data_IF_595020966758
#
_entry.id   IF_595020966758
#
_cell.length_a   1.000
_cell.length_b   1.000
_cell.length_c   1.000
_cell.angle_alpha   90.00
_cell.angle_beta   90.00
_cell.angle_gamma   90.00
#
_symmetry.space_group_name_H-M   'P 1'
#
loop_
_entity.id
_entity.type
_entity.pdbx_description
1 polymer ?
#
# COMPACT_ATOMS: atom_id res chain seq x y z
N UNK A 1 -74.25 5.72 31.84
CA UNK A 1 -73.65 5.93 33.09
C UNK A 1 -72.84 4.92 33.33
N UNK A 2 -71.96 5.52 34.52
CA UNK A 2 -70.66 4.75 35.02
C UNK A 2 -69.50 3.91 34.07
N UNK A 3 -68.30 4.19 34.33
CA UNK A 3 -67.10 5.08 35.33
C UNK A 3 -66.01 4.39 34.44
N UNK A 4 -64.80 5.39 34.55
CA UNK A 4 -63.47 5.45 34.83
C UNK A 4 -63.23 4.46 35.89
N UNK A 5 -61.80 3.90 35.54
CA UNK A 5 -60.71 3.74 36.91
C UNK A 5 -59.63 3.68 36.28
N UNK A 6 -58.75 3.74 37.03
CA UNK A 6 -57.07 4.22 36.88
C UNK A 6 -56.14 3.23 36.55
N UNK A 7 -55.11 3.06 36.15
CA UNK A 7 -53.87 3.33 36.55
C UNK A 7 -53.35 1.14 36.23
N UNK A 8 -52.44 0.91 35.63
CA UNK A 8 -51.80 -0.22 36.13
C UNK A 8 -50.61 -0.10 35.15
N UNK A 9 -49.16 0.78 35.62
CA UNK A 9 -47.60 0.10 35.05
C UNK A 9 -47.65 -1.34 35.31
N UNK A 10 -46.60 -1.91 34.33
CA UNK A 10 -45.14 -2.25 34.36
C UNK A 10 -44.62 -1.97 33.18
N UNK A 11 -42.97 -1.51 34.29
CA UNK A 11 -42.63 -2.46 34.48
C UNK A 11 -41.54 -3.66 33.83
N UNK A 12 -41.21 -3.24 32.85
CA UNK A 12 -39.70 -3.23 32.69
C UNK A 12 -38.83 -4.83 33.15
N UNK A 13 -37.67 -5.27 32.28
CA UNK A 13 -37.00 -6.09 32.05
C UNK A 13 -37.61 -7.28 31.09
N UNK A 14 -36.35 -7.43 30.42
CA UNK A 14 -36.47 -8.95 29.51
C UNK A 14 -36.82 -8.55 27.94
N UNK A 15 -36.16 -7.24 27.56
CA UNK A 15 -35.95 -7.40 25.90
C UNK A 15 -34.61 -7.42 25.48
N UNK A 16 -33.97 -9.14 25.23
CA UNK A 16 -33.35 -9.45 24.69
C UNK A 16 -32.83 -8.52 23.59
N UNK A 17 -31.65 -8.04 23.16
CA UNK A 17 -31.88 -7.10 21.90
C UNK A 17 -31.39 -8.17 21.03
N UNK A 18 -32.30 -8.55 19.95
CA UNK A 18 -32.44 -9.41 19.02
C UNK A 18 -31.38 -8.87 18.27
N UNK A 19 -30.62 -9.34 17.53
CA UNK A 19 -29.39 -8.44 16.48
C UNK A 19 -30.03 -8.12 15.31
N UNK A 20 -30.84 -7.11 15.57
CA UNK A 20 -31.35 -6.41 14.19
C UNK A 20 -30.71 -6.15 13.39
N UNK A 21 -30.05 -6.89 12.45
CA UNK A 21 -28.62 -7.25 11.60
C UNK A 21 -28.46 -5.48 10.73
N UNK A 22 -28.04 -4.63 11.94
CA UNK A 22 -28.42 -3.32 11.34
C UNK A 22 -27.54 -2.95 9.97
N UNK A 23 -27.90 -2.88 8.38
CA UNK A 23 -26.65 -2.62 7.55
C UNK A 23 -26.09 -1.29 8.03
N UNK A 24 -24.91 -1.15 7.99
CA UNK A 24 -24.04 -0.28 8.30
C UNK A 24 -24.31 0.61 7.18
N UNK A 25 -24.35 2.12 7.81
CA UNK A 25 -24.47 3.12 7.14
C UNK A 25 -23.29 3.38 6.17
N UNK A 26 -23.05 3.90 5.12
CA UNK A 26 -21.62 4.71 4.78
C UNK A 26 -20.69 5.51 6.02
N UNK A 27 -20.01 5.39 6.32
CA UNK A 27 -19.26 6.21 7.62
C UNK A 27 -19.52 5.18 8.86
N UNK A 28 -20.09 4.08 8.82
CA UNK A 28 -19.78 3.37 10.54
C UNK A 28 -19.42 3.29 11.24
N UNK A 29 -17.82 3.51 10.47
CA UNK A 29 -16.46 3.08 11.64
C UNK A 29 -16.36 1.47 11.11
N UNK A 30 -16.10 0.54 12.39
CA UNK A 30 -15.85 -0.84 12.07
C UNK A 30 -16.27 -1.06 13.58
N UNK A 31 -17.22 -1.88 13.85
CA UNK A 31 -17.97 -2.44 14.80
C UNK A 31 -17.06 -3.65 15.60
N UNK A 32 -16.86 -3.78 16.86
CA UNK A 32 -16.29 -4.09 17.67
C UNK A 32 -15.77 -5.83 17.20
N UNK A 33 -16.75 -6.28 16.86
CA UNK A 33 -17.13 -7.60 16.09
C UNK A 33 -16.30 -7.51 14.78
N UNK A 34 -16.56 -6.57 14.12
CA UNK A 34 -16.31 -7.17 12.79
C UNK A 34 -14.64 -6.61 12.73
N UNK A 35 -14.24 -5.97 13.89
CA UNK A 35 -12.37 -5.70 14.01
C UNK A 35 -11.99 -6.99 14.68
N UNK A 36 -12.42 -7.78 15.86
CA UNK A 36 -12.12 -9.34 16.19
C UNK A 36 -12.03 -9.73 15.20
N UNK A 37 -13.35 -10.19 14.22
CA UNK A 37 -13.05 -10.90 12.89
C UNK A 37 -12.07 -10.94 11.81
N UNK A 38 -12.21 -9.57 11.78
CA UNK A 38 -11.26 -8.92 11.08
C UNK A 38 -9.15 -9.58 11.01
N UNK A 39 -9.18 -9.63 12.52
CA UNK A 39 -8.14 -10.26 12.78
C UNK A 39 -7.56 -11.59 13.05
N UNK A 40 -8.81 -12.26 13.24
CA UNK A 40 -8.69 -13.88 12.87
C UNK A 40 -8.35 -13.96 11.77
N UNK A 41 -9.33 -13.76 10.71
CA UNK A 41 -9.41 -13.69 9.27
C UNK A 41 -7.66 -13.69 9.00
N UNK A 42 -7.31 -12.02 9.07
CA UNK A 42 -5.88 -12.00 8.75
C UNK A 42 -5.05 -13.36 9.44
N UNK A 43 -4.88 -13.22 10.70
CA UNK A 43 -3.89 -14.53 11.53
C UNK A 43 -3.97 -15.74 10.71
N UNK A 44 -5.27 -16.19 9.77
CA UNK A 44 -5.31 -17.65 9.02
C UNK A 44 -4.76 -17.48 7.90
N UNK A 45 -5.00 -16.10 7.02
CA UNK A 45 -5.02 -16.27 5.62
C UNK A 45 -4.56 -14.74 5.34
N UNK A 46 -3.51 -14.46 5.89
CA UNK A 46 -2.57 -13.28 5.84
C UNK A 46 -1.49 -13.41 4.01
N UNK A 47 -1.70 -14.96 4.27
CA UNK A 47 -0.75 -15.66 3.16
C UNK A 47 -1.39 -15.17 2.03
N UNK A 48 -2.64 -15.99 1.60
CA UNK A 48 -3.67 -15.67 0.37
C UNK A 48 -3.79 -14.40 -0.27
N UNK A 49 -3.46 -13.17 0.27
CA UNK A 49 -3.95 -11.74 -0.16
C UNK A 49 -4.66 -11.62 0.51
N UNK A 50 -4.83 -9.47 0.58
CA UNK A 50 -5.60 -8.87 1.30
C UNK A 50 -7.35 -9.13 -0.05
N UNK A 51 -7.49 -9.77 -0.83
CA UNK A 51 -7.97 -9.86 -1.52
C UNK A 51 -9.73 -11.06 -1.27
N UNK A 52 -8.34 -11.83 -0.87
CA UNK A 52 -9.39 -13.00 -0.20
C UNK A 52 -9.85 -12.35 0.95
N UNK A 53 -9.04 -12.13 2.16
CA UNK A 53 -9.34 -11.73 3.09
C UNK A 53 -10.69 -11.07 2.85
N UNK A 54 -10.99 -9.73 2.06
CA UNK A 54 -11.62 -9.44 1.84
C UNK A 54 -13.24 -10.13 2.01
N UNK A 55 -12.61 -10.93 0.76
CA UNK A 55 -13.76 -11.73 0.65
C UNK A 55 -14.97 -12.49 1.42
N UNK A 56 -13.99 -13.14 2.02
CA UNK A 56 -14.49 -13.83 3.44
C UNK A 56 -14.69 -12.96 4.26
N UNK A 57 -14.41 -11.73 4.84
CA UNK A 57 -14.48 -10.43 5.46
C UNK A 57 -16.07 -10.54 5.58
N UNK A 58 -16.43 -10.34 4.31
CA UNK A 58 -17.80 -9.58 3.31
C UNK A 58 -18.85 -10.54 3.47
N UNK A 59 -18.31 -11.74 3.52
CA UNK A 59 -19.28 -13.19 3.47
C UNK A 59 -19.50 -13.18 5.27
N UNK A 60 -18.29 -12.95 5.64
CA UNK A 60 -18.88 -13.17 7.49
C UNK A 60 -19.88 -11.62 8.13
N UNK A 61 -19.42 -10.72 7.88
CA UNK A 61 -20.16 -9.38 7.60
C UNK A 61 -21.10 -8.77 6.45
N UNK A 62 -22.17 -9.48 5.67
CA UNK A 62 -22.46 -9.59 4.57
C UNK A 62 -23.09 -7.43 4.20
N UNK A 63 -23.66 -7.07 5.89
CA UNK A 63 -23.49 -5.40 5.88
C UNK A 63 -22.63 -4.79 5.70
N UNK A 64 -21.66 -4.98 6.05
CA UNK A 64 -19.96 -3.83 5.69
C UNK A 64 -19.53 -4.33 4.70
N UNK A 65 -19.96 -3.60 3.42
CA UNK A 65 -18.75 -4.26 2.44
C UNK A 65 -17.85 -2.94 2.53
N UNK A 66 -16.99 -4.37 3.09
CA UNK A 66 -15.29 -3.73 3.05
C UNK A 66 -14.24 -4.20 1.86
N UNK A 67 -13.29 -3.19 1.54
CA UNK A 67 -12.65 -3.57 0.67
C UNK A 67 -11.29 -4.14 1.24
N UNK A 68 -10.12 -4.67 0.40
CA UNK A 68 -8.80 -5.21 0.84
C UNK A 68 -8.04 -4.13 1.25
N UNK A 69 -8.34 -2.78 1.05
CA UNK A 69 -7.61 -1.12 1.28
C UNK A 69 -8.32 -0.76 2.45
N UNK A 70 -9.39 -1.18 2.81
CA UNK A 70 -10.29 -0.65 3.72
C UNK A 70 -9.40 -1.62 5.24
N UNK A 71 -9.50 -2.80 5.40
CA UNK A 71 -9.53 -3.95 5.85
C UNK A 71 -7.34 -3.93 6.20
N UNK A 72 -7.12 -3.37 5.19
CA UNK A 72 -5.34 -3.59 5.68
C UNK A 72 -5.16 -2.15 6.43
N UNK A 73 -5.76 -1.06 6.01
CA UNK A 73 -5.85 0.03 7.16
C UNK A 73 -6.21 0.40 8.29
N UNK A 74 -7.37 -0.55 8.59
CA UNK A 74 -8.07 -1.17 9.75
C UNK A 74 -7.32 -1.94 10.51
N UNK A 75 -6.22 -2.88 10.06
CA UNK A 75 -5.57 -3.84 11.23
C UNK A 75 -3.97 -2.69 10.95
N UNK A 76 -3.96 -2.29 10.03
CA UNK A 76 -2.55 -1.14 9.93
C UNK A 76 -2.74 -0.27 11.34
N UNK A 77 -4.07 0.45 11.83
CA UNK A 77 -4.18 1.19 12.49
C UNK A 77 -4.16 0.05 14.14
N UNK A 78 -4.50 -0.69 14.03
CA UNK A 78 -4.52 -1.78 15.58
C UNK A 78 -3.13 -2.36 15.47
N UNK A 79 -2.36 -2.74 14.77
CA UNK A 79 -1.32 -3.29 15.68
C UNK A 79 -0.02 -2.23 15.83
N UNK A 80 -0.12 -0.77 15.23
CA UNK A 80 0.27 0.39 15.68
C UNK A 80 -0.25 1.35 16.83
N UNK A 81 -1.26 0.65 17.04
CA UNK A 81 -1.85 1.31 18.78
C UNK A 81 -1.53 1.18 19.53
N UNK A 82 -0.94 2.27 20.64
CA UNK A 82 -0.47 2.40 21.69
C UNK A 82 -1.71 2.14 23.08
N UNK A 83 -1.22 1.29 23.91
CA UNK A 83 -2.39 0.97 24.43
C UNK A 83 -2.42 1.41 25.71
N UNK A 84 -2.94 2.58 26.11
CA UNK A 84 -2.82 3.32 27.29
C UNK A 84 -4.16 2.42 28.12
N UNK A 85 -4.53 3.20 29.52
CA UNK A 85 -5.51 3.02 30.31
C UNK A 85 -6.98 3.22 30.22
N UNK A 86 -6.78 4.07 29.02
CA UNK A 86 -8.04 4.49 29.02
C UNK A 86 -8.77 3.90 27.45
N UNK A 87 -7.96 2.57 27.37
CA UNK A 87 -8.33 1.96 25.91
C UNK A 87 -9.09 1.13 26.27
N UNK A 88 -10.33 0.73 25.86
CA UNK A 88 -11.28 -0.04 25.88
C UNK A 88 -11.06 -1.54 25.81
N UNK A 89 -11.36 -2.25 26.87
CA UNK A 89 -10.27 -3.69 27.13
C UNK A 89 -10.91 -4.38 25.47
N UNK A 90 -12.17 -4.67 24.62
CA UNK A 90 -11.89 -4.95 23.95
C UNK A 90 -11.09 -5.24 22.20
N UNK A 91 -10.91 -3.37 22.43
CA UNK A 91 -9.69 -3.11 21.66
C UNK A 91 -8.22 -3.36 21.63
N UNK A 92 -7.98 -3.14 23.26
CA UNK A 92 -6.81 -4.12 23.42
C UNK A 92 -6.59 -5.57 23.28
N UNK A 93 -7.71 -6.04 23.59
CA UNK A 93 -7.36 -7.69 22.85
C UNK A 93 -7.17 -7.69 21.22
N UNK A 94 -8.13 -6.91 20.72
CA UNK A 94 -7.66 -7.20 19.39
C UNK A 94 -6.25 -6.60 18.46
N UNK A 95 -6.41 -5.31 19.53
CA UNK A 95 -4.56 -4.77 19.21
C UNK A 95 -3.83 -5.67 19.23
N UNK A 96 -3.69 -6.56 20.40
CA UNK A 96 -2.52 -7.76 20.91
C UNK A 96 -2.70 -8.59 20.02
N UNK A 97 -3.66 -9.38 19.72
CA UNK A 97 -3.62 -9.95 18.39
C UNK A 97 -3.11 -9.59 17.47
N UNK A 98 -3.47 -8.49 16.36
CA UNK A 98 -3.12 -7.60 15.55
C UNK A 98 -1.37 -7.68 15.65
N UNK A 99 -0.55 -7.37 16.83
CA UNK A 99 0.66 -6.85 16.95
C UNK A 99 1.42 -8.61 16.73
N UNK A 100 0.90 -9.34 17.38
CA UNK A 100 1.01 -10.77 17.16
C UNK A 100 1.24 -10.98 15.99
N UNK A 101 -0.01 -11.35 15.20
CA UNK A 101 -0.13 -11.01 13.77
C UNK A 101 1.03 -10.44 13.16
N UNK A 102 1.12 -9.76 13.16
CA UNK A 102 2.15 -8.29 12.34
C UNK A 102 3.68 -9.21 12.42
N UNK A 103 4.22 -9.41 14.05
CA UNK A 103 5.23 -10.12 13.66
C UNK A 103 5.35 -11.73 13.24
N UNK A 104 4.84 -12.30 13.24
CA UNK A 104 4.05 -13.33 12.63
C UNK A 104 4.77 -13.06 10.33
N UNK A 105 3.98 -12.22 10.30
CA UNK A 105 3.90 -11.57 9.20
C UNK A 105 5.55 -11.16 8.51
N UNK A 106 6.12 -10.29 9.54
CA UNK A 106 7.69 -10.48 9.59
C UNK A 106 8.97 -11.23 9.48
N UNK A 107 8.28 -12.16 10.43
CA UNK A 107 9.19 -13.43 10.78
C UNK A 107 9.42 -14.19 9.78
N UNK A 108 8.05 -13.80 8.54
CA UNK A 108 7.92 -15.00 7.54
C UNK A 108 8.61 -14.27 6.29
N UNK A 109 8.89 -13.15 5.87
CA UNK A 109 9.46 -12.17 5.76
C UNK A 109 10.84 -12.63 5.52
N UNK A 110 11.40 -13.18 7.03
CA UNK A 110 12.60 -13.31 7.48
C UNK A 110 13.05 -14.95 7.24
N UNK A 111 12.31 -15.65 7.19
CA UNK A 111 12.44 -16.95 7.14
C UNK A 111 11.93 -17.71 5.59
N UNK A 112 12.89 -16.93 4.52
CA UNK A 112 13.10 -18.14 3.79
C UNK A 112 14.44 -19.23 4.65
N UNK A 113 14.09 -20.13 3.97
CA UNK A 113 14.80 -21.27 5.05
C UNK A 113 16.62 -21.84 4.58
N UNK A 114 17.17 -21.14 5.50
CA UNK A 114 18.51 -21.23 5.44
C UNK A 114 19.23 -20.85 6.92
N UNK A 115 19.62 -21.60 7.64
CA UNK A 115 20.63 -21.23 8.79
C UNK A 115 19.97 -20.57 9.64
N UNK A 116 19.31 -21.00 11.35
CA UNK A 116 20.28 -20.84 12.22
C UNK A 116 19.20 -21.15 13.47
N UNK A 117 19.25 -22.03 14.36
CA UNK A 117 18.70 -21.86 15.84
C UNK A 117 20.20 -21.43 16.12
N UNK A 118 19.33 -20.35 17.62
CA UNK A 118 19.83 -20.49 18.67
C UNK A 118 19.63 -19.07 19.11
N UNK A 119 18.46 -19.15 20.26
CA UNK A 119 18.31 -18.82 21.79
C UNK A 119 19.10 -17.75 21.95
N UNK A 120 17.98 -16.95 23.02
CA UNK A 120 18.29 -16.26 23.76
C UNK A 120 18.37 -14.57 24.22
N UNK A 121 18.21 -14.07 25.27
CA UNK A 121 18.41 -12.61 25.66
C UNK A 121 17.56 -11.85 25.48
N UNK A 122 16.67 -11.40 25.97
CA UNK A 122 16.30 -10.22 27.36
C UNK A 122 17.81 -9.50 27.07
N UNK A 123 17.70 -8.04 26.75
CA UNK A 123 18.01 -7.23 27.39
C UNK A 123 17.50 -5.18 27.08
N UNK A 124 16.42 -4.72 27.55
CA UNK A 124 16.32 -3.54 27.61
C UNK A 124 17.38 -2.27 26.50
N UNK A 125 16.42 -2.09 25.77
CA UNK A 125 16.26 -0.81 24.90
C UNK A 125 16.10 0.30 25.21
N UNK A 126 15.97 0.95 26.42
CA UNK A 126 15.69 2.46 26.22
C UNK A 126 16.44 3.58 25.73
N UNK A 127 15.60 4.21 25.16
CA UNK A 127 15.67 4.85 23.72
C UNK A 127 14.59 6.04 23.52
N UNK A 128 15.06 7.08 24.49
CA UNK A 128 14.48 8.52 24.21
C UNK A 128 14.55 8.86 22.76
N UNK A 129 13.62 8.76 22.17
CA UNK A 129 13.21 9.75 20.52
C UNK A 129 12.23 10.79 20.94
N UNK A 130 12.90 12.15 21.06
CA UNK A 130 11.71 13.60 21.23
C UNK A 130 11.68 13.72 19.44
N UNK A 131 10.51 14.22 19.76
CA UNK A 131 10.07 15.24 18.44
C UNK A 131 9.62 14.40 17.01
N UNK A 132 8.11 14.46 16.96
CA UNK A 132 8.01 16.09 16.88
C UNK A 132 6.05 15.89 16.35
N UNK A 133 5.51 16.68 16.80
CA UNK A 133 4.10 17.16 16.61
C UNK A 133 3.72 17.17 15.40
N UNK A 134 2.71 16.51 15.03
CA UNK A 134 1.87 16.75 13.95
C UNK A 134 0.39 16.25 13.57
N UNK A 135 -1.12 17.24 14.67
CA UNK A 135 -1.81 16.82 14.27
C UNK A 135 -1.82 17.64 13.06
N UNK A 136 -3.43 16.98 12.66
CA UNK A 136 -4.56 17.47 11.34
C UNK A 136 -4.42 17.45 10.44
N UNK A 137 -4.94 16.29 9.66
CA UNK A 137 -5.95 17.11 8.64
C UNK A 137 -7.08 15.58 8.11
N UNK A 138 -8.21 16.02 8.49
CA UNK A 138 -9.88 15.54 7.60
C UNK A 138 -9.38 16.21 6.21
N UNK A 139 -10.67 15.00 5.35
CA UNK A 139 -11.23 15.33 4.72
C UNK A 139 -10.45 15.36 2.71
N UNK A 140 -10.53 15.09 1.97
CA UNK A 140 -11.42 15.80 0.81
C UNK A 140 -11.38 14.14 -0.32
N UNK A 141 -12.63 13.71 -0.35
CA UNK A 141 -13.06 12.73 -1.22
C UNK A 141 -12.93 13.93 -2.83
N UNK A 142 -12.96 12.86 -3.93
CA UNK A 142 -12.94 13.27 -4.80
C UNK A 142 -13.06 11.95 -6.12
N UNK A 143 -14.15 11.37 -5.91
CA UNK A 143 -14.84 10.64 -6.76
C UNK A 143 -14.52 11.57 -8.37
N UNK A 144 -14.06 10.21 -9.46
CA UNK A 144 -13.77 10.04 -10.68
C UNK A 144 -14.38 8.88 -11.39
N UNK A 145 -15.52 8.39 -11.32
CA UNK A 145 -16.18 7.11 -12.22
C UNK A 145 -15.80 7.46 -13.75
N UNK A 146 -15.01 6.76 -14.34
CA UNK A 146 -15.83 7.06 -15.87
C UNK A 146 -15.26 5.54 -15.89
N UNK A 147 -15.98 4.86 -16.67
CA UNK A 147 -16.66 3.50 -17.39
C UNK A 147 -16.59 4.02 -18.92
N UNK A 148 -15.69 3.10 -19.44
CA UNK A 148 -16.01 2.80 -20.98
C UNK A 148 -15.06 1.68 -21.17
N UNK A 149 -16.14 0.42 -21.43
CA UNK A 149 -16.08 -1.09 -21.96
C UNK A 149 -16.24 -0.48 -23.08
N UNK A 150 -15.83 -0.96 -24.59
CA UNK A 150 -15.40 -2.38 -25.49
C UNK A 150 -14.86 -2.15 -26.60
N UNK A 151 -14.01 -3.27 -27.52
CA UNK A 151 -14.48 -4.67 -27.47
C UNK A 151 -13.08 -5.19 -28.23
N UNK A 152 -12.61 -6.45 -28.43
CA UNK A 152 -12.44 -7.45 -29.12
C UNK A 152 -11.21 -6.80 -29.75
N UNK A 153 -10.33 -7.84 -29.46
CA UNK A 153 -9.65 -8.92 -30.77
C UNK A 153 -9.45 -10.30 -30.18
N UNK A 154 -9.87 -11.17 -30.32
CA UNK A 154 -9.60 -12.88 -30.36
C UNK A 154 -8.22 -13.09 -30.99
N UNK A 155 -7.27 -13.45 -30.45
CA UNK A 155 -6.61 -14.60 -30.91
C UNK A 155 -4.88 -14.65 -30.36
N UNK A 156 -4.44 -15.88 -29.65
CA UNK A 156 -3.73 -16.84 -29.55
C UNK A 156 -3.37 -17.32 -29.11
N UNK A 157 -3.94 -19.26 -29.11
CA UNK A 157 -3.75 -19.56 -27.66
C UNK A 157 -2.30 -20.90 -28.79
N UNK A 158 -0.90 -20.57 -28.92
CA UNK A 158 -0.75 -21.54 -29.59
C UNK A 158 1.00 -21.72 -29.34
N UNK A 159 1.43 -20.49 -28.75
CA UNK A 159 3.27 -20.17 -28.22
C UNK A 159 3.72 -21.12 -27.33
N UNK A 160 3.41 -22.21 -26.67
CA UNK A 160 3.16 -22.94 -25.91
C UNK A 160 3.89 -24.18 -26.68
N UNK A 161 4.41 -24.27 -27.95
CA UNK A 161 5.14 -25.81 -28.55
C UNK A 161 5.78 -25.36 -29.26
N UNK A 162 6.49 -23.86 -29.74
CA UNK A 162 8.06 -24.06 -30.26
C UNK A 162 9.42 -24.25 -29.58
N UNK A 163 9.27 -24.64 -28.65
CA UNK A 163 10.88 -24.41 -27.96
C UNK A 163 11.85 -25.57 -27.78
N UNK A 164 10.86 -26.75 -28.67
CA UNK A 164 11.76 -28.22 -28.62
C UNK A 164 11.97 -28.41 -30.58
N UNK A 165 12.30 -27.74 -31.65
CA UNK A 165 13.56 -28.23 -32.27
C UNK A 165 14.22 -26.46 -32.66
N UNK A 166 15.56 -26.17 -32.46
CA UNK A 166 16.38 -25.64 -32.81
C UNK A 166 17.25 -26.45 -32.31
N UNK A 167 17.78 -27.42 -33.38
CA UNK A 167 19.18 -27.68 -33.78
C UNK A 167 19.63 -26.93 -34.87
N UNK A 168 20.97 -27.09 -34.87
CA UNK A 168 21.67 -26.09 -36.46
C UNK A 168 20.79 -24.19 -36.11
N UNK A 169 21.76 -23.36 -35.48
CA UNK A 169 22.07 -22.17 -35.95
C UNK A 169 23.30 -21.72 -35.74
N UNK A 170 24.38 -21.85 -35.50
CA UNK A 170 25.48 -20.97 -35.50
C UNK A 170 25.67 -19.58 -35.85
N UNK A 171 25.85 -18.70 -34.66
CA UNK A 171 26.61 -17.28 -34.59
C UNK A 171 26.43 -16.30 -35.58
N UNK A 172 25.91 -15.47 -35.62
CA UNK A 172 26.69 -14.45 -34.38
C UNK A 172 25.90 -14.01 -33.19
N UNK A 173 24.60 -13.82 -33.22
CA UNK A 173 24.11 -13.18 -32.00
C UNK A 173 24.57 -13.65 -30.71
N UNK A 174 24.58 -15.19 -30.61
CA UNK A 174 25.65 -15.96 -29.16
C UNK A 174 26.63 -15.07 -28.92
N UNK A 175 27.76 -14.62 -29.55
CA UNK A 175 29.29 -14.30 -29.22
C UNK A 175 28.93 -12.61 -28.65
N UNK A 176 28.28 -12.07 -29.46
CA UNK A 176 27.64 -10.45 -29.42
C UNK A 176 27.42 -10.71 -27.72
N UNK A 177 26.40 -11.44 -27.96
CA UNK A 177 25.79 -11.26 -26.09
C UNK A 177 26.79 -11.92 -24.83
N UNK A 178 27.84 -12.90 -25.13
CA UNK A 178 28.85 -13.18 -24.17
C UNK A 178 29.81 -11.93 -24.01
N UNK A 179 30.44 -11.59 -25.09
CA UNK A 179 30.97 -9.84 -24.83
C UNK A 179 30.29 -9.48 -24.67
N UNK A 180 29.38 -9.15 -24.25
CA UNK A 180 28.16 -8.15 -23.50
C UNK A 180 28.64 -8.27 -22.17
N UNK A 181 28.27 -9.38 -21.88
CA UNK A 181 28.46 -10.26 -20.25
C UNK A 181 29.68 -10.10 -19.97
N UNK A 182 30.85 -10.14 -20.40
CA UNK A 182 32.05 -10.01 -20.26
C UNK A 182 32.44 -8.77 -19.92
N UNK A 183 31.96 -7.83 -20.73
CA UNK A 183 32.48 -6.19 -20.71
C UNK A 183 31.31 -5.43 -19.55
N UNK A 184 30.69 -6.20 -19.06
CA UNK A 184 30.13 -5.44 -17.88
C UNK A 184 30.87 -6.14 -16.77
N UNK A 185 32.00 -6.39 -16.83
CA UNK A 185 32.71 -7.27 -15.79
C UNK A 185 34.57 -6.74 -15.90
N UNK A 186 34.58 -5.18 -15.57
CA UNK A 186 35.98 -4.63 -15.51
C UNK A 186 37.22 -5.45 -15.53
N UNK A 187 36.92 -6.40 -14.40
CA UNK A 187 37.86 -7.03 -13.28
C UNK A 187 38.36 -8.30 -14.04
N UNK A 188 36.80 -9.09 -13.86
CA UNK A 188 37.18 -10.28 -14.24
C UNK A 188 36.69 -10.63 -16.02
N UNK A 189 37.15 -9.84 -16.71
CA UNK A 189 36.68 -9.88 -18.25
C UNK A 189 37.69 -10.60 -18.83
N UNK A 190 38.84 -10.05 -18.33
CA UNK A 190 40.39 -10.06 -19.19
C UNK A 190 40.44 -11.71 -18.81
N UNK A 191 40.57 -11.95 -17.31
CA UNK A 191 40.73 -14.01 -16.91
C UNK A 191 39.44 -14.60 -17.51
N UNK A 192 38.65 -13.63 -18.26
CA UNK A 192 37.30 -14.98 -18.46
C UNK A 192 37.58 -14.80 -20.58
N UNK A 193 37.96 -13.81 -20.77
CA UNK A 193 38.63 -13.75 -22.75
C UNK A 193 39.94 -14.63 -22.28
N UNK A 194 41.03 -15.00 -21.78
CA UNK A 194 42.41 -15.96 -21.58
C UNK A 194 41.76 -17.19 -21.49
N UNK A 195 40.55 -17.39 -20.28
CA UNK A 195 40.20 -18.48 -20.03
C UNK A 195 39.14 -19.13 -21.38
N UNK A 196 38.73 -18.26 -22.16
CA UNK A 196 38.02 -18.95 -23.10
C UNK A 196 38.82 -18.91 -24.20
N UNK A 197 40.27 -18.10 -24.56
CA UNK A 197 40.87 -18.49 -25.57
C UNK A 197 41.48 -20.01 -25.06
N UNK A 198 42.21 -20.33 -24.05
CA UNK A 198 42.52 -21.84 -23.98
C UNK A 198 41.37 -22.78 -23.97
N UNK A 199 40.15 -22.21 -23.75
CA UNK A 199 38.88 -23.96 -24.24
C UNK A 199 39.31 -23.78 -25.72
N UNK A 200 39.35 -22.58 -26.67
CA UNK A 200 39.12 -22.66 -28.06
C UNK A 200 40.80 -23.13 -28.65
N UNK A 201 41.61 -23.22 -27.80
CA UNK A 201 42.70 -23.60 -28.66
C UNK A 201 43.13 -25.11 -28.03
N UNK A 202 42.46 -25.31 -27.37
CA UNK A 202 42.20 -27.14 -26.87
C UNK A 202 43.46 -27.13 -25.31
N UNK A 203 43.76 -25.92 -24.75
CA UNK A 203 44.59 -26.14 -23.60
C UNK A 203 43.35 -25.98 -22.59
N UNK A 204 44.78 -27.14 -22.18
CA UNK A 204 43.93 -27.28 -20.20
C UNK A 204 44.36 -25.97 -19.47
N UNK A 205 43.49 -25.34 -18.81
CA UNK A 205 43.47 -24.21 -17.93
C UNK A 205 43.98 -24.81 -16.48
N UNK A 206 44.96 -23.88 -16.22
CA UNK A 206 45.55 -25.16 -14.56
C UNK A 206 43.85 -24.25 -13.42
N UNK A 207 44.27 -25.72 -12.81
CA UNK A 207 42.73 -25.87 -11.70
C UNK A 207 42.84 -24.58 -11.06
N UNK A 208 43.94 -24.15 -10.43
CA UNK A 208 44.00 -22.58 -9.73
C UNK A 208 43.82 -21.40 -10.64
N UNK A 209 44.19 -21.14 -12.14
CA UNK A 209 42.93 -20.26 -12.75
C UNK A 209 41.96 -19.78 -12.77
N UNK A 210 41.26 -21.33 -12.81
CA UNK A 210 39.52 -21.25 -12.99
C UNK A 210 39.42 -21.24 -11.64
N UNK A 211 40.12 -21.47 -10.46
CA UNK A 211 39.70 -21.17 -9.11
C UNK A 211 39.39 -19.59 -9.16
N UNK A 212 40.78 -18.73 -9.37
CA UNK A 212 40.79 -17.48 -9.53
C UNK A 212 39.73 -17.07 -10.10
N UNK A 213 39.78 -16.89 -11.19
CA UNK A 213 38.59 -16.98 -12.14
C UNK A 213 37.32 -16.96 -11.74
N UNK A 214 37.17 -17.59 -11.13
CA UNK A 214 35.32 -17.96 -10.50
C UNK A 214 35.34 -17.06 -9.40
N UNK A 215 36.53 -16.47 -8.26
CA UNK A 215 36.44 -15.77 -7.38
C UNK A 215 36.71 -14.55 -7.69
N UNK A 216 37.18 -14.22 -8.99
CA UNK A 216 37.14 -12.59 -8.98
C UNK A 216 35.67 -12.35 -9.65
N UNK A 217 34.87 -13.04 -10.43
CA UNK A 217 33.43 -13.10 -11.09
C UNK A 217 32.68 -13.24 -9.40
N UNK A 218 32.39 -14.02 -8.75
CA UNK A 218 31.74 -14.08 -7.70
C UNK A 218 31.53 -12.37 -6.77
N UNK A 219 33.31 -11.58 -6.57
CA UNK A 219 34.07 -10.87 -5.76
C UNK A 219 32.83 -9.26 -6.73
N UNK A 220 33.13 -9.16 -7.94
CA UNK A 220 32.68 -8.33 -9.24
C UNK A 220 30.99 -8.59 -8.87
N UNK A 221 30.40 -10.12 -9.10
CA UNK A 221 29.12 -9.73 -9.43
C UNK A 221 28.04 -9.43 -7.29
N UNK A 222 29.09 -9.75 -6.55
CA UNK A 222 28.59 -9.13 -5.17
C UNK A 222 28.87 -7.81 -5.21
N UNK A 223 29.96 -6.85 -5.60
CA UNK A 223 30.14 -5.24 -5.65
C UNK A 223 29.19 -4.80 -6.08
N UNK A 224 28.51 -5.48 -7.76
CA UNK A 224 27.69 -4.87 -8.29
C UNK A 224 26.05 -5.03 -8.26
N UNK A 225 25.77 -5.97 -7.55
CA UNK A 225 24.79 -6.24 -6.91
C UNK A 225 24.39 -4.66 -5.58
N UNK A 226 25.49 -5.07 -5.11
CA UNK A 226 25.76 -3.59 -3.63
C UNK A 226 25.37 -2.57 -4.22
N UNK A 227 26.30 -2.38 -5.39
CA UNK A 227 26.16 -0.95 -6.14
C UNK A 227 24.89 -0.67 -6.70
N UNK A 228 23.94 -1.90 -7.33
CA UNK A 228 22.66 -1.80 -7.93
C UNK A 228 21.44 -1.60 -6.76
N UNK A 229 21.90 -1.93 -5.59
CA UNK A 229 20.68 -1.60 -4.07
C UNK A 229 20.67 -0.54 -3.75
N UNK A 230 22.51 0.20 -3.92
CA UNK A 230 22.80 1.44 -3.62
C UNK A 230 22.02 2.35 -4.37
N UNK A 231 21.95 2.17 -5.55
CA UNK A 231 21.41 2.86 -6.27
C UNK A 231 19.84 3.23 -6.17
N UNK A 232 19.17 1.92 -6.21
CA UNK A 232 18.06 1.66 -5.94
C UNK A 232 17.37 2.62 -4.31
N UNK A 233 18.25 2.68 -3.67
CA UNK A 233 18.18 3.30 -2.36
C UNK A 233 18.25 5.28 -2.70
N UNK A 234 19.48 5.07 -3.44
CA UNK A 234 19.19 6.61 -4.08
C UNK A 234 18.07 6.98 -4.79
N UNK A 235 17.53 6.26 -5.44
CA UNK A 235 16.41 6.59 -6.67
C UNK A 235 15.51 7.18 -6.02
N UNK A 236 15.09 5.96 -4.78
CA UNK A 236 14.03 6.20 -3.81
C UNK A 236 14.05 7.22 -3.13
N UNK A 237 15.19 7.69 -2.53
CA UNK A 237 15.16 9.07 -2.26
C UNK A 237 15.04 9.99 -3.12
N UNK A 238 15.24 10.42 -4.16
CA UNK A 238 15.21 11.41 -5.02
C UNK A 238 13.37 11.48 -5.68
N UNK A 239 13.09 10.12 -5.86
CA UNK A 239 11.85 10.11 -5.75
C UNK A 239 10.72 10.84 -4.92
N UNK A 240 10.89 10.26 -3.57
CA UNK A 240 10.82 11.00 -3.04
C UNK A 240 10.64 12.73 -2.76
N UNK A 241 12.00 12.95 -2.93
CA UNK A 241 12.04 14.50 -3.08
C UNK A 241 11.06 15.27 -4.10
N UNK A 242 11.39 14.56 -5.05
CA UNK A 242 10.11 14.87 -5.94
C UNK A 242 8.42 14.93 -5.88
N UNK A 243 8.41 13.57 -5.15
CA UNK A 243 7.03 13.48 -4.52
C UNK A 243 6.59 14.77 -3.63
N UNK A 244 7.49 14.83 -2.83
CA UNK A 244 7.49 16.23 -1.70
C UNK A 244 7.11 17.67 -2.35
N UNK A 245 7.90 17.49 -3.15
CA UNK A 245 7.84 18.79 -4.03
C UNK A 245 6.75 19.28 -4.79
N UNK A 246 6.32 18.13 -5.74
CA UNK A 246 5.19 18.11 -6.30
C UNK A 246 4.35 18.38 -5.22
N UNK A 247 4.05 17.52 -3.88
CA UNK A 247 2.68 17.94 -2.93
C UNK A 247 2.89 19.17 -2.71
N UNK A 248 4.20 20.12 -2.40
CA UNK A 248 3.83 21.26 -2.40
C UNK A 248 3.58 22.13 -3.24
N UNK A 249 4.03 22.04 -4.78
CA UNK A 249 3.51 22.80 -5.28
C UNK A 249 2.24 22.60 -5.50
N UNK A 250 1.76 21.51 -5.56
CA UNK A 250 0.24 20.63 -5.81
C UNK A 250 -0.64 21.78 -4.49
N UNK A 251 -0.48 21.91 -3.38
CA UNK A 251 -1.22 22.85 -2.08
C UNK A 251 -1.21 24.27 -2.54
N UNK A 252 0.35 25.13 -3.26
CA UNK A 252 0.36 25.98 -3.90
C UNK A 252 -0.78 26.15 -5.06
N UNK A 253 -0.76 25.58 -5.46
CA UNK A 253 -1.72 25.69 -7.16
C UNK A 253 -3.07 26.26 -6.18
N UNK A 254 -4.02 24.52 -5.28
CA UNK A 254 -4.85 24.52 -4.68
C UNK A 254 -5.59 25.96 -3.75
N UNK A 255 -4.19 26.59 -3.41
CA UNK A 255 -4.67 27.63 -2.87
C UNK A 255 -5.02 28.99 -3.44
N UNK A 256 -4.01 28.84 -4.89
CA UNK A 256 -4.12 30.12 -5.60
C UNK A 256 -5.18 30.30 -6.21
N UNK A 257 -6.09 28.59 -6.75
CA UNK A 257 -7.33 28.34 -7.29
C UNK A 257 -8.14 28.87 -5.89
N UNK A 258 -7.83 28.75 -4.80
CA UNK A 258 -9.31 29.19 -3.79
C UNK A 258 -8.99 30.97 -3.71
N UNK A 259 -7.77 31.38 -3.69
CA UNK A 259 -7.64 32.60 -3.38
C UNK A 259 -8.21 33.48 -4.98
N UNK A 260 -8.53 33.01 -6.18
CA UNK A 260 -8.97 33.51 -7.39
C UNK A 260 -10.16 33.05 -6.81
N UNK A 261 -11.45 32.16 -6.57
CA UNK A 261 -12.21 32.00 -6.35
C UNK A 261 -13.00 32.85 -5.45
N UNK A 262 -11.73 32.95 -4.58
CA UNK A 262 -12.68 34.21 -3.73
C UNK A 262 -12.60 35.71 -4.76
N UNK A 263 -12.09 36.12 -5.11
CA UNK A 263 -11.78 37.19 -5.92
C UNK A 263 -13.10 37.01 -7.11
N UNK A 264 -13.52 35.92 -7.79
CA UNK A 264 -14.30 35.73 -8.54
C UNK A 264 -15.79 36.26 -7.69
N UNK A 265 -15.90 35.59 -6.62
CA UNK A 265 -17.25 35.70 -5.70
C UNK A 265 -17.05 36.67 -5.51
N UNK A 266 -16.00 37.74 -4.62
CA UNK A 266 -16.36 39.06 -4.39
C UNK A 266 -16.67 40.26 -5.78
N UNK A 267 -16.68 39.65 -6.71
CA UNK A 267 -16.53 40.45 -7.71
C UNK A 267 -18.08 40.38 -8.34
N UNK A 268 -18.60 38.93 -8.04
CA UNK A 268 -19.97 37.94 -8.67
C UNK A 268 -20.90 39.31 -7.11
N UNK A 269 -20.09 39.29 -5.75
CA UNK A 269 -21.40 39.82 -4.64
C UNK A 269 -21.14 41.05 -5.41
N UNK A 270 -20.51 41.71 -5.65
CA UNK A 270 -20.38 43.33 -5.97
C UNK A 270 -21.26 43.71 -7.06
N UNK A 271 -21.51 43.09 -8.20
CA UNK A 271 -22.21 43.15 -9.00
C UNK A 271 -23.39 43.02 -8.82
N UNK A 272 -23.67 41.77 -8.24
CA UNK A 272 -25.50 41.51 -7.49
C UNK A 272 -25.41 42.99 -6.52
N UNK A 273 -24.99 43.12 -6.03
CA UNK A 273 -25.45 44.46 -5.25
C UNK A 273 -25.92 45.81 -5.89
N UNK A 274 -25.23 45.69 -6.77
CA UNK A 274 -24.97 47.15 -7.62
C UNK A 274 -26.37 47.02 -8.25
N UNK A 275 -26.86 45.98 -8.46
CA UNK A 275 -28.22 45.44 -9.04
C UNK A 275 -29.36 45.25 -8.33
N UNK A 276 -29.24 44.68 -6.98
CA UNK A 276 -30.16 45.19 -6.35
C UNK A 276 -30.48 46.71 -5.78
N UNK A 277 -29.27 47.52 -6.13
CA UNK A 277 -29.53 49.07 -5.08
C UNK A 277 -29.88 49.80 -6.74
N UNK A 278 -29.42 49.35 -7.70
CA UNK A 278 -30.43 49.44 -8.94
C UNK A 278 -32.19 49.52 -9.37
N UNK A 279 -32.34 48.28 -8.36
CA UNK A 279 -33.49 47.74 -8.91
C UNK A 279 -34.34 48.66 -7.62
N UNK A 280 -33.73 48.66 -6.52
CA UNK A 280 -34.49 49.49 -5.33
C UNK A 280 -34.31 50.91 -5.26
N UNK A 281 -33.71 51.41 -5.89
CA UNK A 281 -34.03 53.22 -6.55
C UNK A 281 -34.35 53.38 -7.15
N UNK A 282 -34.85 52.28 -8.93
CA UNK A 282 -35.37 52.55 -9.87
C UNK A 282 -37.63 51.87 -9.58
N UNK A 283 -37.52 51.54 -8.35
CA UNK A 283 -38.78 51.27 -7.48
C UNK A 283 -39.39 52.29 -6.79
N UNK A 284 -38.44 53.24 -6.41
CA UNK A 284 -38.53 54.55 -5.81
C UNK A 284 -39.01 55.76 -6.74
N UNK A 285 -38.30 55.65 -7.61
CA UNK A 285 -38.85 56.85 -8.89
C UNK A 285 -40.07 56.65 -9.28
N UNK A 286 -40.82 55.80 -9.36
CA UNK A 286 -42.00 55.19 -10.40
C UNK A 286 -43.33 55.97 -9.35
N UNK A 287 -43.36 56.10 -8.13
CA UNK A 287 -44.43 55.80 -6.84
C UNK A 287 -44.44 57.87 -6.99
N UNK A 288 -44.32 58.84 -7.51
CA UNK A 288 -44.61 59.98 -7.87
C UNK A 288 -45.74 60.44 -9.45
#
# INVERSE_FOLDING_TARGET
>A
MAPSPSALRPGSEDGEPTPTRGYSKRGDGFSVQETEGLVHEVSERWQEGWDVVADVHNAQFPGHKRTAGSLKRKFAKLYRLKIDASTKEKHVRAALLAKKVREEMRGQRRALPGTARVLGDELESDGVEVHEDLNEVMMTQSAAQNQTLTDATVANEHDLRLTQTVVMQETPLREDAWQAAISRWPVAGEPLRRLRAQIESGATASTQELMQTVLLVLLESQHQRELERDQDREERRLEKQRWLEEMREQRRRHEQERAEDRRRNDHFMQTVNTLITQLVSGQRSGLN
#
